data_IF_120822687481
#
_entry.id   IF_120822687481
#
_cell.length_a   1.000
_cell.length_b   1.000
_cell.length_c   1.000
_cell.angle_alpha   90.00
_cell.angle_beta   90.00
_cell.angle_gamma   90.00
#
_symmetry.space_group_name_H-M   'P 1'
#
loop_
_entity.id
_entity.type
_entity.pdbx_description
1 polymer ?
#
# COMPACT_ATOMS: atom_id res chain seq x y z
N UNK A 1 8.93 21.31 -11.84
CA UNK A 1 6.90 20.55 -11.97
C UNK A 1 7.62 19.47 -10.87
N UNK A 2 6.38 19.24 -9.95
CA UNK A 2 6.49 18.31 -8.86
C UNK A 2 6.02 17.13 -9.33
N UNK A 3 7.00 16.09 -9.48
CA UNK A 3 6.54 14.71 -9.82
C UNK A 3 4.95 14.12 -9.32
N UNK A 4 3.75 13.93 -10.40
CA UNK A 4 2.60 13.60 -9.62
C UNK A 4 3.20 12.31 -8.69
N UNK A 5 2.51 11.86 -7.51
CA UNK A 5 2.33 10.57 -7.11
C UNK A 5 2.51 9.40 -8.09
N UNK A 6 1.71 9.05 -8.99
CA UNK A 6 0.95 8.22 -9.55
C UNK A 6 2.63 7.80 -10.84
N UNK A 7 3.36 9.32 -11.09
CA UNK A 7 4.75 8.92 -11.68
C UNK A 7 5.54 8.21 -10.63
N UNK A 8 5.68 8.74 -9.30
CA UNK A 8 6.95 8.01 -8.60
C UNK A 8 5.98 6.91 -8.11
N UNK A 9 4.85 6.52 -7.67
CA UNK A 9 4.30 4.69 -8.18
C UNK A 9 5.04 4.39 -9.98
N UNK A 10 4.97 4.71 -10.58
CA UNK A 10 4.92 4.02 -11.87
C UNK A 10 6.27 3.95 -11.53
N UNK A 11 7.70 4.62 -11.21
CA UNK A 11 9.04 4.18 -11.03
C UNK A 11 9.04 3.14 -9.77
N UNK A 12 8.48 2.86 -9.03
CA UNK A 12 8.62 2.33 -7.66
C UNK A 12 8.51 0.86 -7.82
N UNK A 13 7.10 1.41 -8.78
CA UNK A 13 6.15 0.11 -8.76
C UNK A 13 5.18 -0.12 -9.86
N UNK A 14 5.59 -0.63 -10.61
CA UNK A 14 5.12 0.20 -12.31
C UNK A 14 3.92 -0.94 -12.43
N UNK A 15 3.77 -2.14 -11.98
CA UNK A 15 2.15 -3.37 -11.98
C UNK A 15 1.21 -2.40 -10.70
N UNK A 16 1.44 -2.07 -9.65
CA UNK A 16 0.49 -1.54 -9.22
C UNK A 16 0.26 0.15 -9.58
N UNK A 17 1.07 1.12 -10.34
CA UNK A 17 0.58 1.84 -10.77
C UNK A 17 -0.17 2.04 -11.91
N UNK A 18 -0.39 0.79 -12.73
CA UNK A 18 -1.02 0.10 -13.44
C UNK A 18 -2.55 -0.28 -13.03
N UNK A 19 -2.27 -0.79 -12.19
CA UNK A 19 -3.65 -0.98 -11.64
C UNK A 19 -4.48 0.16 -10.88
N UNK A 20 -3.94 0.72 -10.21
CA UNK A 20 -4.62 2.57 -9.91
C UNK A 20 -5.08 3.05 -11.12
N UNK A 21 -4.72 2.46 -12.75
CA UNK A 21 -5.36 3.29 -13.88
C UNK A 21 -6.82 3.28 -13.47
N UNK A 22 -7.06 2.10 -13.30
CA UNK A 22 -8.36 1.71 -13.26
C UNK A 22 -9.66 2.62 -12.50
N UNK A 23 -9.23 3.04 -11.44
CA UNK A 23 -9.85 4.14 -10.70
C UNK A 23 -10.21 5.52 -11.01
N UNK A 24 -10.97 5.99 -10.57
CA UNK A 24 -10.55 7.81 -11.05
C UNK A 24 -9.85 8.68 -10.35
N UNK A 25 -9.66 9.62 -11.48
CA UNK A 25 -8.25 10.59 -11.11
C UNK A 25 -8.39 10.75 -10.04
N UNK A 26 -9.63 11.27 -9.42
CA UNK A 26 -9.71 12.14 -8.01
C UNK A 26 -8.73 10.83 -6.75
N UNK A 27 -9.19 10.04 -6.56
CA UNK A 27 -9.09 8.90 -5.72
C UNK A 27 -7.21 8.21 -6.26
N UNK A 28 -6.75 8.13 -7.61
CA UNK A 28 -5.58 7.75 -7.97
C UNK A 28 -4.78 8.42 -7.39
N UNK A 29 -4.79 9.46 -6.99
CA UNK A 29 -3.73 10.22 -6.39
C UNK A 29 -2.88 10.13 -5.05
N UNK A 30 -4.41 9.89 -4.22
CA UNK A 30 -4.21 8.96 -2.71
C UNK A 30 -4.27 7.57 -2.63
N UNK A 31 -4.55 6.89 -3.77
CA UNK A 31 -4.23 5.73 -3.44
C UNK A 31 -2.77 5.30 -4.30
N UNK A 32 -2.18 6.17 -4.96
CA UNK A 32 -0.83 6.44 -4.71
C UNK A 32 0.05 7.19 -4.01
N UNK A 33 -0.04 7.47 -3.39
CA UNK A 33 0.40 8.37 -2.09
C UNK A 33 0.48 7.00 -0.58
N UNK A 34 -0.99 6.32 -0.92
CA UNK A 34 -0.94 5.03 0.17
C UNK A 34 -0.16 3.89 0.18
N UNK A 35 0.24 3.38 -1.32
CA UNK A 35 0.78 2.35 -1.46
C UNK A 35 2.34 3.16 -1.51
N UNK A 36 2.73 4.44 -2.56
CA UNK A 36 4.17 4.80 -1.53
C UNK A 36 4.55 4.53 -0.24
N UNK A 37 3.80 5.36 1.14
CA UNK A 37 4.08 5.17 2.04
C UNK A 37 3.95 3.34 2.46
N UNK A 38 3.05 2.58 1.70
CA UNK A 38 3.08 1.27 2.36
C UNK A 38 4.18 0.60 2.00
N UNK A 39 5.20 1.00 0.83
CA UNK A 39 6.13 0.35 0.30
C UNK A 39 7.39 0.72 1.16
N UNK A 40 7.16 2.56 1.34
CA UNK A 40 8.37 3.11 2.57
C UNK A 40 8.56 2.07 3.91
N UNK A 41 7.29 2.43 4.16
CA UNK A 41 7.42 1.40 5.77
C UNK A 41 7.69 0.21 5.44
N UNK A 42 7.14 -0.66 4.74
CA UNK A 42 8.00 -2.17 4.31
C UNK A 42 8.98 -2.28 3.96
N UNK A 43 9.84 -1.48 3.41
CA UNK A 43 11.49 -1.20 3.10
C UNK A 43 12.32 -0.90 4.18
N UNK A 44 11.74 0.15 5.28
CA UNK A 44 11.92 0.31 6.52
C UNK A 44 12.05 -0.87 7.88
N UNK A 45 10.63 -1.74 7.78
CA UNK A 45 10.77 -2.29 8.74
C UNK A 45 11.64 -3.32 8.35
N UNK A 46 11.76 -4.29 7.06
CA UNK A 46 13.11 -5.12 6.50
C UNK A 46 14.13 -4.75 6.69
N UNK A 47 14.70 -3.72 7.18
CA UNK A 47 16.16 -3.17 7.36
C UNK A 47 16.83 -4.56 8.63
N UNK A 48 17.93 -4.36 8.39
CA UNK A 48 18.58 -5.33 8.84
C UNK A 48 18.50 -5.73 10.27
N UNK A 49 18.58 -4.33 11.27
CA UNK A 49 18.31 -4.41 12.30
C UNK A 49 17.14 -3.65 12.88
N UNK A 50 16.60 -4.02 13.90
CA UNK A 50 15.16 -4.07 14.38
C UNK A 50 15.36 -2.62 15.00
N UNK A 51 16.55 -2.12 15.05
CA UNK A 51 15.96 -0.50 15.67
C UNK A 51 16.39 0.64 14.77
N UNK A 52 17.25 -0.11 13.70
CA UNK A 52 17.10 0.78 12.65
C UNK A 52 15.95 0.90 11.68
N UNK A 53 15.37 -0.03 11.74
CA UNK A 53 13.76 -0.33 11.27
C UNK A 53 13.09 0.90 11.84
N UNK A 54 12.86 1.00 13.40
CA UNK A 54 11.99 1.71 14.13
C UNK A 54 12.84 2.98 13.83
N UNK A 55 13.52 3.81 13.80
CA UNK A 55 14.25 4.53 13.64
C UNK A 55 13.56 5.15 12.54
N UNK A 56 13.92 4.12 11.42
CA UNK A 56 13.13 4.89 10.34
C UNK A 56 11.55 5.35 9.91
N UNK A 57 10.71 4.16 10.61
CA UNK A 57 9.36 4.33 10.68
C UNK A 57 9.26 5.40 11.84
N UNK A 58 10.00 5.75 12.66
CA UNK A 58 10.12 6.79 13.81
C UNK A 58 9.66 8.30 12.70
N UNK A 59 10.70 8.58 11.66
CA UNK A 59 11.25 9.49 11.17
C UNK A 59 9.33 9.91 10.37
N UNK A 60 9.22 8.96 9.72
CA UNK A 60 7.62 9.12 9.15
C UNK A 60 6.96 9.82 9.87
N UNK A 61 6.52 9.16 11.10
CA UNK A 61 5.69 9.53 12.27
C UNK A 61 6.12 10.84 12.38
N UNK A 62 7.03 11.35 13.04
CA UNK A 62 7.57 12.44 13.65
C UNK A 62 7.34 14.03 12.27
N UNK A 63 7.62 13.30 11.32
CA UNK A 63 7.71 14.07 9.89
C UNK A 63 6.10 14.51 9.78
N UNK A 64 5.31 13.73 9.96
CA UNK A 64 3.31 13.77 10.46
C UNK A 64 3.35 14.55 11.57
N UNK A 65 3.53 13.97 12.11
CA UNK A 65 3.12 14.71 13.86
C UNK A 65 3.43 16.59 13.38
N UNK A 66 4.98 16.60 13.59
CA UNK A 66 5.66 17.50 13.56
C UNK A 66 4.99 18.82 11.95
N UNK A 67 4.45 18.56 11.28
CA UNK A 67 4.22 18.65 9.94
C UNK A 67 5.28 19.32 9.07
N UNK A 68 6.43 18.21 9.43
CA UNK A 68 7.74 18.88 8.74
C UNK A 68 7.92 17.55 8.13
N UNK A 69 8.03 17.65 6.50
CA UNK A 69 8.64 16.89 5.58
C UNK A 69 10.05 17.00 5.42
N UNK A 70 10.41 17.98 5.76
CA UNK A 70 12.08 17.76 5.51
C UNK A 70 12.46 17.94 3.66
N UNK A 71 11.35 18.42 3.26
CA UNK A 71 11.90 18.56 1.38
C UNK A 71 11.10 17.06 0.61
N UNK A 72 11.08 16.21 1.80
CA UNK A 72 10.45 14.84 1.00
C UNK A 72 9.04 14.97 0.89
N UNK A 73 8.97 14.91 -0.71
CA UNK A 73 7.81 14.62 -1.64
C UNK A 73 6.49 14.04 -1.39
N UNK A 74 6.71 12.88 -0.66
CA UNK A 74 5.75 12.27 -0.39
C UNK A 74 5.04 12.46 0.62
N UNK A 75 6.19 13.20 1.81
CA UNK A 75 5.24 14.12 3.30
C UNK A 75 4.63 15.07 2.89
N UNK A 76 5.35 15.77 2.28
CA UNK A 76 4.41 17.34 1.66
C UNK A 76 2.96 16.71 1.45
N UNK A 77 3.04 15.78 0.22
CA UNK A 77 1.79 15.59 -0.12
C UNK A 77 0.59 14.65 0.89
N UNK A 78 1.63 13.92 1.71
CA UNK A 78 0.46 13.39 2.71
C UNK A 78 0.21 14.37 3.89
N UNK A 79 1.22 15.12 4.15
CA UNK A 79 0.68 16.53 4.98
C UNK A 79 -0.24 17.39 4.72
N UNK A 80 -0.73 17.95 3.19
CA UNK A 80 -1.27 18.38 2.49
C UNK A 80 -2.80 17.71 2.30
N UNK A 81 -2.51 16.50 2.22
CA UNK A 81 -3.83 15.53 2.19
C UNK A 81 -4.55 15.59 3.70
N UNK A 82 -3.51 15.33 4.61
CA UNK A 82 -4.42 15.49 6.38
C UNK A 82 -4.81 16.71 6.49
N UNK A 83 -4.28 17.52 5.95
CA UNK A 83 -5.48 18.90 6.50
C UNK A 83 -6.66 18.60 6.02
N UNK A 84 -7.20 18.19 5.10
CA UNK A 84 -8.83 17.60 4.77
C UNK A 84 -9.25 16.93 5.34
N UNK A 85 -8.15 15.66 5.80
CA UNK A 85 -8.67 14.47 6.52
C UNK A 85 -7.74 14.21 7.77
N UNK A 86 -7.60 14.59 8.64
CA UNK A 86 -7.08 14.56 9.99
C UNK A 86 -7.05 13.44 10.37
N UNK A 87 -8.26 12.33 10.28
CA UNK A 87 -8.57 11.32 11.00
C UNK A 87 -7.58 10.34 10.24
N UNK A 88 -7.55 10.35 8.85
CA UNK A 88 -6.57 9.32 8.41
C UNK A 88 -5.01 9.78 8.56
N UNK A 89 -4.56 10.71 8.80
CA UNK A 89 -3.24 10.64 9.36
C UNK A 89 -3.51 10.58 10.79
N UNK A 90 -4.10 10.59 11.55
CA UNK A 90 -4.20 9.85 13.18
C UNK A 90 -4.06 8.57 12.70
N UNK A 91 -4.83 8.17 12.11
CA UNK A 91 -4.77 5.90 12.27
C UNK A 91 -3.44 5.88 11.45
N UNK A 92 -2.87 6.53 10.32
CA UNK A 92 -1.81 6.40 10.28
C UNK A 92 -0.59 6.62 11.06
N UNK A 93 -0.57 7.70 12.17
CA UNK A 93 0.96 7.77 13.32
C UNK A 93 0.28 6.90 14.16
N UNK A 94 -1.20 6.54 14.70
CA UNK A 94 -1.28 5.30 15.52
C UNK A 94 -0.52 3.97 14.84
N UNK A 95 -1.01 3.53 13.69
CA UNK A 95 -0.29 2.79 13.06
C UNK A 95 1.48 2.85 12.82
N UNK A 96 1.98 3.55 12.79
CA UNK A 96 3.55 3.79 12.96
C UNK A 96 3.70 3.70 14.24
N UNK A 97 3.28 4.09 15.51
CA UNK A 97 3.90 4.36 16.67
C UNK A 97 3.92 2.67 17.36
N UNK A 98 2.33 1.84 17.02
CA UNK A 98 2.38 0.58 17.13
C UNK A 98 3.82 -0.16 16.56
N UNK A 99 3.87 -0.19 14.80
CA UNK A 99 5.48 -0.57 14.37
C UNK A 99 6.36 -0.50 15.07
N UNK A 100 6.21 0.93 15.20
CA UNK A 100 7.77 1.36 16.76
C UNK A 100 8.15 0.30 17.65
N UNK A 101 6.77 0.81 18.14
CA UNK A 101 6.73 0.03 19.44
C UNK A 101 7.10 -1.83 19.66
N UNK A 102 6.34 -2.50 18.44
CA UNK A 102 7.08 -4.10 18.11
C UNK A 102 7.87 -4.30 17.70
N UNK A 103 8.81 -3.07 16.69
CA UNK A 103 10.36 -3.79 16.28
C UNK A 103 11.19 -3.19 17.33
N UNK A 104 10.85 -1.96 18.18
CA UNK A 104 11.93 -1.91 19.38
C UNK A 104 11.46 -2.65 20.11
N UNK A 105 10.86 -3.47 20.72
CA UNK A 105 10.15 -4.77 21.36
C UNK A 105 10.91 -6.01 21.25
N UNK A 106 11.23 -6.49 19.98
CA UNK A 106 12.20 -7.49 19.56
C UNK A 106 10.73 -8.08 18.94
N UNK A 107 9.46 -7.81 18.58
CA UNK A 107 8.69 -8.66 17.85
C UNK A 107 9.00 -9.03 16.77
N UNK A 108 8.66 -9.82 16.12
CA UNK A 108 8.56 -10.20 14.38
C UNK A 108 8.02 -9.25 13.78
N UNK A 109 9.08 -9.12 12.89
CA UNK A 109 8.78 -8.34 11.78
C UNK A 109 7.33 -8.26 11.27
N UNK A 110 6.65 -9.54 10.87
CA UNK A 110 5.70 -10.03 10.45
C UNK A 110 4.32 -9.16 11.13
N UNK A 111 4.76 -9.03 12.84
CA UNK A 111 3.96 -8.43 13.59
C UNK A 111 3.41 -6.59 13.10
N UNK A 112 4.67 -5.97 12.83
CA UNK A 112 4.47 -4.81 12.94
C UNK A 112 4.37 -4.43 11.43
N UNK A 113 4.14 -5.44 10.35
CA UNK A 113 3.85 -5.54 8.96
C UNK A 113 2.23 -6.00 8.69
N UNK A 114 1.75 -6.81 9.94
CA UNK A 114 0.26 -6.73 10.14
C UNK A 114 -0.93 -5.77 10.32
N UNK A 115 0.05 -4.98 11.00
CA UNK A 115 -1.04 -3.88 11.97
C UNK A 115 -0.72 -2.71 10.70
N UNK A 116 0.47 -2.91 9.79
CA UNK A 116 0.74 -1.28 8.97
C UNK A 116 -0.11 -2.19 7.56
N UNK A 117 -0.36 -3.42 7.18
CA UNK A 117 -1.27 -4.05 6.23
C UNK A 117 -2.59 -3.78 6.84
N UNK A 118 -3.28 -3.94 7.50
CA UNK A 118 -4.49 -3.64 8.27
C UNK A 118 -4.86 -2.32 7.74
N UNK A 119 -3.88 -1.14 8.31
CA UNK A 119 -4.25 0.71 8.53
C UNK A 119 -4.24 1.12 6.94
N UNK A 120 -3.56 0.62 5.98
CA UNK A 120 -3.59 0.75 4.42
C UNK A 120 -4.33 0.07 3.77
N UNK A 121 -5.35 -0.96 4.20
CA UNK A 121 -5.98 -1.77 3.20
C UNK A 121 -7.18 -0.96 4.36
N UNK A 122 -7.65 -1.04 4.99
CA UNK A 122 -8.73 0.19 5.72
C UNK A 122 -8.69 1.64 5.02
N UNK A 123 -7.89 2.39 4.68
CA UNK A 123 -8.00 3.89 4.23
C UNK A 123 -8.02 3.70 3.03
N UNK A 124 -7.61 2.60 2.24
CA UNK A 124 -7.95 2.48 0.65
C UNK A 124 -9.29 2.24 0.42
N UNK A 125 -9.69 1.08 1.44
CA UNK A 125 -11.35 1.15 1.57
C UNK A 125 -12.08 1.99 1.85
N UNK A 126 -11.48 3.13 2.60
CA UNK A 126 -12.98 4.30 3.09
C UNK A 126 -12.86 5.32 1.63
N UNK A 127 -11.40 5.03 0.89
CA UNK A 127 -11.55 5.73 -0.70
C UNK A 127 -12.04 5.57 -1.58
N UNK A 128 -12.30 3.81 -1.62
CA UNK A 128 -12.86 3.21 -2.87
C UNK A 128 -14.14 3.25 -3.15
N UNK A 129 -14.78 4.41 -2.24
CA UNK A 129 -16.38 4.33 -1.59
C UNK A 129 -17.43 3.10 -1.92
N UNK A 130 -16.24 1.60 -1.50
CA UNK A 130 -17.36 0.63 -0.83
C UNK A 130 -17.77 0.75 0.47
N UNK A 131 -18.98 0.18 0.96
CA UNK A 131 -19.01 0.17 2.10
C UNK A 131 -18.06 0.36 3.52
N UNK A 132 -17.62 1.43 4.17
CA UNK A 132 -16.59 0.98 4.99
C UNK A 132 -16.82 0.53 6.19
N UNK A 133 -17.86 -0.07 6.27
CA UNK A 133 -18.11 -0.64 7.87
C UNK A 133 -18.32 -2.36 7.98
N UNK A 134 -18.00 -2.73 6.45
CA UNK A 134 -17.75 -4.75 6.33
C UNK A 134 -16.72 -4.60 7.08
N UNK A 135 -16.20 -5.15 8.18
CA UNK A 135 -14.95 -5.60 8.89
C UNK A 135 -14.27 -6.59 8.17
N UNK A 136 -15.41 -7.64 7.36
CA UNK A 136 -14.67 -8.53 6.69
C UNK A 136 -14.20 -8.13 5.21
N UNK A 137 -14.48 -6.93 4.59
CA UNK A 137 -14.03 -6.86 3.28
C UNK A 137 -12.59 -6.24 3.93
N UNK A 138 -12.23 -5.41 5.14
CA UNK A 138 -10.88 -4.80 5.74
C UNK A 138 -9.94 -6.00 5.77
N UNK A 139 -10.65 -6.82 6.34
CA UNK A 139 -9.43 -7.94 7.18
C UNK A 139 -9.30 -8.64 5.53
N UNK A 140 -9.89 -9.00 4.49
CA UNK A 140 -9.63 -9.27 3.60
C UNK A 140 -8.58 -8.66 3.06
N UNK A 141 -9.05 -7.37 2.29
CA UNK A 141 -7.89 -6.12 1.86
C UNK A 141 -6.78 -6.32 2.66
N UNK A 142 -6.19 -6.35 3.95
CA UNK A 142 -5.31 -6.46 4.43
C UNK A 142 -4.64 -7.68 4.36
N UNK A 143 -5.18 -9.13 4.15
CA UNK A 143 -4.88 -10.21 3.83
C UNK A 143 -4.18 -10.37 2.33
N UNK A 144 -4.65 -9.29 1.48
CA UNK A 144 -3.91 -9.20 -0.07
C UNK A 144 -3.00 -8.54 -0.17
N UNK A 145 -3.17 -7.56 0.54
CA UNK A 145 -1.68 -6.81 1.33
C UNK A 145 -0.52 -7.92 2.08
N UNK A 146 -1.01 -8.22 2.41
CA UNK A 146 0.03 -9.54 3.01
C UNK A 146 0.32 -10.30 1.95
N UNK A 147 -0.06 -10.99 1.42
CA UNK A 147 -0.26 -12.10 0.75
C UNK A 147 0.91 -10.71 -0.62
N UNK A 148 0.74 -9.66 -1.60
CA UNK A 148 1.19 -9.17 -1.89
C UNK A 148 2.88 -8.95 -1.79
N UNK A 149 2.68 -8.55 -0.16
CA UNK A 149 4.31 -8.53 0.78
C UNK A 149 5.25 -10.04 0.44
N UNK A 150 4.46 -10.61 0.44
CA UNK A 150 5.01 -12.17 0.62
C UNK A 150 5.46 -12.50 -0.56
N UNK A 151 4.59 -12.49 -1.80
CA UNK A 151 5.14 -12.48 -3.34
C UNK A 151 6.44 -11.86 -3.77
N UNK A 152 6.13 -10.48 -2.79
CA UNK A 152 7.38 -9.36 -3.33
C UNK A 152 8.99 -10.08 -2.46
N UNK A 153 8.43 -10.80 -1.33
CA UNK A 153 9.84 -11.49 -0.93
C UNK A 153 10.49 -12.73 -1.62
N UNK A 154 9.38 -13.40 -3.14
CA UNK A 154 9.30 -14.54 -3.46
C UNK A 154 8.66 -15.50 -2.72
N UNK A 155 7.63 -15.26 -1.53
CA UNK A 155 7.27 -16.05 -0.96
C UNK A 155 5.78 -16.35 -1.80
N UNK A 156 5.77 -17.46 -2.54
CA UNK A 156 3.87 -17.82 -3.00
C UNK A 156 2.91 -18.17 -1.57
N UNK A 157 2.27 -17.81 -1.29
CA UNK A 157 0.91 -17.77 -0.65
C UNK A 157 0.27 -18.60 -1.22
N UNK A 158 -0.39 -19.17 -0.97
CA UNK A 158 -1.65 -20.39 -1.47
C UNK A 158 -2.27 -21.04 -0.34
N UNK A 159 -3.50 -20.92 -0.29
CA UNK A 159 -4.70 -20.25 -1.17
C UNK A 159 -4.82 -18.44 -1.06
N UNK A 160 -4.42 -17.95 -2.28
CA UNK A 160 -4.77 -16.39 -2.49
C UNK A 160 -6.09 -16.05 -1.42
N UNK A 161 -5.86 -15.34 -0.58
CA UNK A 161 -7.26 -14.52 -0.03
C UNK A 161 -8.42 -14.08 -1.10
N UNK A 162 -9.58 -14.72 -0.18
CA UNK A 162 -11.39 -14.00 -0.88
C UNK A 162 -11.07 -12.57 -0.78
N UNK A 163 -11.77 -12.15 -2.02
CA UNK A 163 -12.32 -10.72 -1.54
C UNK A 163 -13.82 -10.63 -1.96
N UNK A 164 -14.63 -10.07 -1.43
CA UNK A 164 -15.83 -9.80 -1.65
C UNK A 164 -16.04 -8.29 -1.80
N UNK A 165 -15.05 -7.49 -1.81
CA UNK A 165 -15.66 -5.61 -1.83
C UNK A 165 -15.31 -5.40 -3.60
N UNK A 166 -15.52 -4.52 -4.41
CA UNK A 166 -15.62 -4.48 -4.99
C UNK A 166 -14.52 -3.42 -5.70
N UNK A 167 -13.59 -2.59 -4.67
CA UNK A 167 -12.59 -1.89 -4.84
C UNK A 167 -11.49 -2.85 -5.97
N UNK A 168 -11.62 -2.41 -7.39
CA UNK A 168 -10.75 -3.34 -8.46
C UNK A 168 -9.61 -2.50 -8.48
N UNK A 169 -9.16 -1.91 -7.34
CA UNK A 169 -7.48 -2.30 -7.06
C UNK A 169 -6.77 -3.12 -6.79
N UNK A 170 -7.67 -3.74 -5.22
CA UNK A 170 -7.54 -5.20 -4.60
C UNK A 170 -7.82 -6.61 -5.42
N UNK A 171 -8.74 -6.25 -6.44
CA UNK A 171 -9.18 -7.36 -7.14
C UNK A 171 -7.65 -7.34 -8.48
N UNK A 172 -7.26 -6.29 -8.83
CA UNK A 172 -6.75 -6.40 -9.56
C UNK A 172 -5.11 -7.05 -8.62
N UNK A 173 -4.78 -6.83 -7.39
CA UNK A 173 -3.81 -6.65 -6.73
C UNK A 173 -3.69 -8.43 -6.91
N UNK A 174 -4.98 -9.04 -6.41
CA UNK A 174 -5.14 -10.87 -6.40
C UNK A 174 -4.75 -11.56 -7.92
N UNK A 175 -5.24 -10.54 -8.94
CA UNK A 175 -4.93 -11.17 -10.05
C UNK A 175 -3.60 -10.75 -10.46
N UNK A 176 -2.42 -10.14 -9.88
CA UNK A 176 -1.32 -9.79 -10.16
C UNK A 176 -0.52 -10.75 -9.15
N UNK A 177 -1.56 -10.99 -8.25
CA UNK A 177 -0.03 -12.44 -7.36
C UNK A 177 -0.41 -13.63 -7.04
N UNK A 178 -1.50 -13.80 -8.56
CA UNK A 178 -1.88 -15.14 -8.98
C UNK A 178 -0.62 -15.73 -9.83
N UNK A 179 0.27 -15.07 -10.42
CA UNK A 179 1.26 -14.83 -11.43
C UNK A 179 2.45 -13.98 -11.16
N UNK A 180 3.83 -14.74 -10.61
CA UNK A 180 4.57 -13.49 -9.70
C UNK A 180 4.95 -13.13 -10.92
N UNK A 181 5.15 -13.32 -12.18
CA UNK A 181 5.85 -12.83 -12.98
C UNK A 181 4.85 -11.25 -13.67
N UNK A 182 4.10 -11.34 -12.81
CA UNK A 182 3.24 -10.29 -13.80
C UNK A 182 3.65 -8.75 -12.50
N UNK A 183 4.19 -9.17 -11.43
CA UNK A 183 4.87 -8.06 -10.58
C UNK A 183 5.62 -7.35 -11.38
N UNK A 184 6.65 -7.84 -12.32
CA UNK A 184 8.13 -7.55 -12.58
C UNK A 184 7.70 -6.72 -14.11
N UNK A 185 6.29 -6.00 -14.30
CA UNK A 185 6.66 -4.87 -15.33
C UNK A 185 7.29 -3.94 -15.43
N UNK A 186 7.89 -3.40 -16.19
CA UNK A 186 7.67 -4.45 -17.95
C UNK A 186 8.30 -4.96 -18.07
N UNK A 187 9.80 -5.24 -17.29
CA UNK A 187 10.68 -6.37 -18.06
C UNK A 187 10.32 -7.54 -18.05
N UNK A 188 9.34 -8.40 -17.31
CA UNK A 188 9.33 -9.29 -17.78
C UNK A 188 7.70 -9.61 -18.21
N UNK A 189 6.79 -8.65 -18.27
CA UNK A 189 5.54 -8.55 -19.32
C UNK A 189 4.83 -7.41 -19.60
N UNK A 190 5.84 -7.17 -20.58
CA UNK A 190 5.06 -6.16 -21.41
C UNK A 190 3.88 -5.55 -21.79
N UNK A 191 3.33 -7.00 -22.16
CA UNK A 191 1.71 -7.20 -22.65
C UNK A 191 1.04 -6.62 -21.46
N UNK A 192 0.94 -6.72 -20.34
CA UNK A 192 0.58 -6.87 -19.37
C UNK A 192 -0.54 -5.56 -19.22
N UNK A 193 -0.18 -4.51 -19.36
CA UNK A 193 -1.86 -3.47 -19.98
C UNK A 193 -2.59 -4.13 -20.36
N UNK A 194 -2.35 -4.91 -21.56
CA UNK A 194 -3.30 -5.38 -22.59
C UNK A 194 -4.25 -6.48 -21.69
N UNK A 195 -3.12 -7.57 -20.83
CA UNK A 195 -4.15 -8.42 -20.16
C UNK A 195 -4.38 -8.16 -18.90
N UNK A 196 -4.22 -7.08 -18.41
CA UNK A 196 -5.54 -6.33 -17.39
C UNK A 196 -6.49 -5.94 -18.12
N UNK A 197 -6.70 -4.92 -18.88
CA UNK A 197 -7.51 -4.23 -19.37
C UNK A 197 -8.72 -5.26 -20.27
N UNK A 198 -7.80 -6.81 -20.48
CA UNK A 198 -8.92 -8.14 -20.93
C UNK A 198 -9.81 -8.36 -19.37
N UNK A 199 -8.70 -8.53 -18.74
CA UNK A 199 -9.19 -9.23 -17.24
C UNK A 199 -10.47 -8.50 -17.20
N UNK A 200 -10.37 -7.32 -16.95
CA UNK A 200 -11.19 -6.71 -16.09
C UNK A 200 -12.63 -6.20 -17.12
N UNK A 201 -12.42 -6.36 -18.60
CA UNK A 201 -13.30 -5.84 -19.75
C UNK A 201 -14.35 -7.14 -19.39
N UNK A 202 -13.67 -8.79 -19.42
CA UNK A 202 -14.32 -9.64 -19.25
C UNK A 202 -14.82 -10.29 -17.99
N UNK A 203 -14.48 -9.50 -17.04
CA UNK A 203 -14.73 -9.62 -15.58
C UNK A 203 -14.05 -11.38 -15.14
N UNK A 204 -12.85 -10.94 -15.08
CA UNK A 204 -12.24 -12.73 -14.82
C UNK A 204 -11.38 -11.99 -13.43
N UNK A 205 -11.96 -10.83 -13.11
CA UNK A 205 -11.59 -10.29 -11.46
C UNK A 205 -12.50 -9.64 -10.91
#
# INVERSE_FOLDING_TARGET
>A
MAESSVSSLRHEFPALALAIAFIPRRSRLVYADLFLLWMEARRAAYANEAMIAAVRIAWWRDAIINQQSQSVPLADRLLVLGKSHPDMLASITDALDQMISLLAGGAAKSDALAIWNKTIAKQIIIWSQDNPQLSIVHDQASQILHALDQNLLGHTEQPMPAYSGKDMVFRLIIWLTQDPTRLYYPDQQPLLALKMSMAVMLRRI
#
